data_IF_080418532863
#
_entry.id   IF_080418532863
#
_cell.length_a   1.000
_cell.length_b   1.000
_cell.length_c   1.000
_cell.angle_alpha   90.00
_cell.angle_beta   90.00
_cell.angle_gamma   90.00
#
_symmetry.space_group_name_H-M   'P 1'
#
loop_
_entity.id
_entity.type
_entity.pdbx_description
1 polymer ?
#
# COMPACT_ATOMS: atom_id res chain seq x y z
N UNK A 1 -1.48 -7.78 17.54
CA UNK A 1 -0.50 -7.74 15.97
C UNK A 1 -0.93 -6.39 15.49
N UNK A 2 -0.11 -5.74 14.97
CA UNK A 2 -0.12 -4.33 14.47
C UNK A 2 -0.64 -4.63 13.44
N UNK A 3 -1.55 -3.92 12.64
CA UNK A 3 -2.72 -3.67 11.42
C UNK A 3 -1.05 -3.00 10.18
N UNK A 4 -0.57 -4.33 9.57
CA UNK A 4 0.20 -3.64 8.29
C UNK A 4 -1.10 -3.64 6.93
N UNK A 5 -0.25 -2.91 6.50
CA UNK A 5 -0.65 -2.67 5.32
C UNK A 5 0.63 -1.79 4.23
N UNK A 6 0.37 -3.00 2.38
CA UNK A 6 1.20 -3.13 1.64
C UNK A 6 2.70 -3.79 2.36
N UNK A 7 2.07 -4.80 3.66
CA UNK A 7 3.13 -5.26 3.84
C UNK A 7 3.85 -4.84 5.62
N UNK A 8 3.97 -3.16 5.29
CA UNK A 8 4.40 -2.50 6.29
C UNK A 8 3.47 -2.25 7.47
N UNK A 9 3.84 -1.71 8.83
CA UNK A 9 3.59 -1.34 9.95
C UNK A 9 3.96 0.33 9.96
N UNK A 10 3.24 0.97 10.77
CA UNK A 10 3.00 1.74 10.94
C UNK A 10 4.54 2.89 11.28
N UNK A 11 5.12 2.12 12.12
CA UNK A 11 6.73 2.52 12.21
C UNK A 11 7.61 2.74 10.74
N UNK A 12 7.17 1.15 9.88
CA UNK A 12 7.94 1.38 8.87
C UNK A 12 7.34 2.49 7.55
N UNK A 13 6.04 2.77 7.59
CA UNK A 13 5.70 3.49 7.00
C UNK A 13 6.30 5.33 7.37
N UNK A 14 5.73 5.53 8.81
CA UNK A 14 6.71 6.87 9.40
C UNK A 14 8.09 6.89 8.95
N UNK A 15 9.30 5.54 8.73
CA UNK A 15 10.31 5.81 8.32
C UNK A 15 10.11 6.13 6.76
N UNK A 16 9.98 5.46 6.27
CA UNK A 16 9.54 5.77 4.77
C UNK A 16 9.69 7.29 4.24
N UNK A 17 8.63 7.59 4.95
CA UNK A 17 8.22 9.05 4.65
C UNK A 17 8.92 9.53 5.20
N UNK A 18 9.82 9.85 6.35
CA UNK A 18 10.65 10.56 6.84
C UNK A 18 12.05 10.51 5.70
N UNK A 19 12.68 9.53 5.39
CA UNK A 19 13.36 9.31 4.29
C UNK A 19 13.35 9.84 3.15
N UNK A 20 12.00 10.28 2.48
CA UNK A 20 11.78 10.55 1.44
C UNK A 20 11.57 12.38 1.58
N UNK A 21 10.59 12.51 2.45
CA UNK A 21 10.84 13.92 3.18
C UNK A 21 11.97 14.69 2.88
N UNK A 22 13.34 14.09 3.79
CA UNK A 22 14.71 14.56 4.18
C UNK A 22 15.43 14.97 3.11
N UNK A 23 14.90 14.45 2.14
CA UNK A 23 16.44 13.97 1.21
C UNK A 23 15.51 15.68 0.16
N UNK A 24 14.32 16.12 0.13
CA UNK A 24 14.08 17.59 -0.10
C UNK A 24 14.90 18.31 0.18
N UNK A 25 14.39 19.69 -0.94
CA UNK A 25 14.89 21.08 -0.24
C UNK A 25 14.21 21.38 0.47
N UNK A 26 14.79 22.77 1.43
CA UNK A 26 13.52 23.18 2.03
C UNK A 26 12.58 24.01 1.21
N UNK A 27 12.84 24.61 -0.06
CA UNK A 27 11.48 24.99 -0.31
C UNK A 27 10.19 23.97 -0.69
N UNK A 28 10.76 23.05 -1.04
CA UNK A 28 9.92 21.74 -1.37
C UNK A 28 9.40 21.10 -0.55
N UNK A 29 10.13 20.87 0.80
CA UNK A 29 9.82 20.80 1.80
C UNK A 29 8.44 21.77 2.08
N UNK A 30 8.49 22.52 2.20
CA UNK A 30 7.77 23.75 2.86
C UNK A 30 6.65 23.61 2.05
N UNK A 31 6.48 23.40 0.81
CA UNK A 31 5.21 23.15 -0.31
C UNK A 31 4.56 22.27 0.27
N UNK A 32 5.51 21.18 0.36
CA UNK A 32 5.05 19.77 0.79
C UNK A 32 4.04 20.11 2.14
N UNK A 33 4.51 20.63 2.95
CA UNK A 33 3.88 20.98 4.29
C UNK A 33 2.60 22.08 4.29
N UNK A 34 2.75 22.59 3.32
CA UNK A 34 1.21 23.79 2.72
C UNK A 34 0.44 22.96 2.41
N UNK A 35 0.71 21.78 1.68
CA UNK A 35 -0.44 20.37 1.04
C UNK A 35 -1.05 19.55 2.22
N UNK A 36 -0.13 19.80 3.46
CA UNK A 36 -1.33 18.91 4.48
C UNK A 36 -0.08 17.81 4.63
N UNK A 37 1.39 17.59 4.67
CA UNK A 37 1.96 16.61 5.38
C UNK A 37 2.14 16.70 6.76
N UNK A 38 2.00 15.56 7.14
CA UNK A 38 2.10 15.12 8.44
C UNK A 38 2.21 13.54 9.15
N UNK A 39 3.13 13.38 9.44
CA UNK A 39 3.98 12.27 9.62
C UNK A 39 3.65 11.54 10.58
N UNK A 40 2.40 11.64 11.32
CA UNK A 40 2.04 11.46 12.82
C UNK A 40 0.31 11.09 12.80
N UNK A 41 0.11 9.72 13.24
CA UNK A 41 -1.72 9.42 12.88
C UNK A 41 -1.79 8.36 12.13
N UNK A 42 -1.95 7.04 12.00
CA UNK A 42 -2.32 6.32 11.07
C UNK A 42 -2.69 6.95 9.48
N UNK A 43 -3.64 7.24 9.25
CA UNK A 43 -4.78 8.41 8.41
C UNK A 43 -3.85 9.26 7.77
N UNK A 44 -2.87 10.22 8.52
CA UNK A 44 -2.17 10.93 8.01
C UNK A 44 -0.62 10.65 7.31
N UNK A 45 -0.38 9.62 8.08
CA UNK A 45 0.88 9.25 7.56
C UNK A 45 0.37 8.33 6.05
N UNK A 46 -0.41 8.05 6.02
CA UNK A 46 -0.79 7.25 4.67
C UNK A 46 -1.04 8.73 3.48
N UNK A 47 -2.16 9.61 3.99
CA UNK A 47 -1.89 10.82 3.51
C UNK A 47 -0.99 11.54 2.83
N UNK A 48 0.17 11.55 3.63
CA UNK A 48 1.11 12.09 3.56
C UNK A 48 2.11 11.26 2.57
N UNK A 49 2.05 9.96 2.55
CA UNK A 49 2.74 9.52 1.65
C UNK A 49 2.37 9.60 0.18
N UNK A 50 0.66 9.55 -0.31
CA UNK A 50 -0.10 10.14 -1.24
C UNK A 50 0.71 11.43 -1.80
N UNK A 51 0.97 12.88 -0.96
CA UNK A 51 1.60 14.02 -1.20
C UNK A 51 2.93 13.77 -1.46
N UNK A 52 3.90 13.08 -1.15
CA UNK A 52 5.36 12.52 -1.16
C UNK A 52 5.25 11.94 -2.69
N UNK A 53 4.65 11.20 -2.77
CA UNK A 53 4.50 10.20 -4.32
C UNK A 53 4.10 11.09 -5.28
N UNK A 54 3.29 12.03 -5.28
CA UNK A 54 2.65 13.41 -6.42
C UNK A 54 3.81 14.22 -6.46
N UNK A 55 4.38 14.90 -5.48
CA UNK A 55 5.32 16.20 -5.75
C UNK A 55 7.08 15.46 -5.80
N UNK A 56 7.50 14.82 -5.67
CA UNK A 56 8.75 14.05 -4.94
C UNK A 56 8.79 13.62 -6.70
N UNK A 57 8.33 13.76 -7.14
CA UNK A 57 8.91 12.68 -8.70
C UNK A 57 9.68 11.23 -7.89
N UNK A 58 8.98 10.63 -7.11
CA UNK A 58 9.76 8.94 -6.83
C UNK A 58 9.65 8.81 -7.89
N UNK A 59 10.81 8.96 -9.06
CA UNK A 59 11.73 7.85 -9.63
C UNK A 59 11.54 6.61 -9.32
N UNK A 60 10.41 5.82 -9.41
CA UNK A 60 10.49 4.11 -9.53
C UNK A 60 11.58 3.96 -9.68
N UNK A 61 12.03 2.59 -9.55
CA UNK A 61 13.11 1.68 -9.57
C UNK A 61 12.88 1.40 -11.37
N UNK A 62 11.63 1.24 -11.46
CA UNK A 62 11.99 1.23 -13.02
C UNK A 62 12.50 2.44 -13.62
N UNK A 63 11.82 3.49 -13.07
CA UNK A 63 12.31 4.99 -14.28
C UNK A 63 13.90 5.33 -14.24
N UNK A 64 14.29 4.49 -12.89
CA UNK A 64 15.94 4.73 -12.48
C UNK A 64 16.67 3.83 -13.19
N UNK A 65 16.56 2.85 -13.73
CA UNK A 65 17.21 1.88 -14.19
C UNK A 65 16.89 1.82 -15.95
N UNK A 66 15.45 2.37 -15.92
CA UNK A 66 15.44 3.12 -17.67
C UNK A 66 16.46 4.24 -18.12
N UNK A 67 16.42 5.25 -17.29
CA UNK A 67 17.45 6.36 -16.80
C UNK A 67 18.85 6.14 -16.83
N UNK A 68 19.25 5.03 -16.99
CA UNK A 68 20.75 4.68 -16.81
C UNK A 68 20.92 3.64 -17.33
N UNK A 69 20.30 3.68 -18.62
CA UNK A 69 20.02 2.88 -20.09
C UNK A 69 20.08 0.97 -19.66
N UNK A 70 19.79 0.79 -18.21
CA UNK A 70 19.46 -0.66 -17.74
C UNK A 70 18.12 -0.93 -18.47
N UNK A 71 18.08 -1.07 -19.43
CA UNK A 71 16.47 -2.00 -19.93
C UNK A 71 16.33 -2.95 -19.61
N UNK A 72 17.22 -4.07 -19.31
CA UNK A 72 16.85 -5.28 -18.75
C UNK A 72 16.64 -5.37 -17.67
N UNK A 73 17.17 -4.84 -16.53
CA UNK A 73 16.98 -4.23 -15.40
C UNK A 73 15.51 -3.67 -15.30
N UNK A 74 15.15 -2.96 -15.75
CA UNK A 74 13.95 -2.50 -15.59
C UNK A 74 12.69 -3.23 -16.17
N UNK A 75 12.69 -4.03 -17.46
CA UNK A 75 11.93 -5.02 -17.94
C UNK A 75 11.41 -6.16 -16.54
N UNK A 76 12.70 -7.01 -16.12
CA UNK A 76 13.17 -7.62 -15.12
C UNK A 76 11.98 -7.00 -13.48
N UNK A 77 12.79 -5.95 -13.19
CA UNK A 77 11.88 -4.99 -12.20
C UNK A 77 9.63 -5.28 -12.68
N UNK A 78 9.43 -4.56 -13.49
CA UNK A 78 7.98 -4.72 -13.82
C UNK A 78 7.85 -6.34 -14.29
N UNK A 79 8.54 -6.86 -14.78
CA UNK A 79 7.82 -8.36 -14.39
C UNK A 79 7.53 -9.00 -12.82
N UNK A 80 8.42 -8.55 -11.76
CA UNK A 80 8.75 -8.72 -10.49
C UNK A 80 7.36 -8.35 -10.10
N UNK A 81 7.24 -6.89 -10.50
CA UNK A 81 6.13 -6.47 -9.47
C UNK A 81 4.81 -6.30 -10.16
N UNK A 82 4.43 -7.22 -11.41
CA UNK A 82 3.40 -7.80 -11.91
C UNK A 82 3.04 -9.18 -10.94
N UNK A 83 3.92 -9.62 -10.80
CA UNK A 83 4.28 -11.04 -10.40
C UNK A 83 3.34 -11.16 -8.63
N UNK A 84 4.41 -9.99 -7.82
CA UNK A 84 4.10 -9.98 -6.71
C UNK A 84 2.15 -9.29 -6.62
N UNK A 85 2.22 -8.06 -7.25
CA UNK A 85 0.57 -7.84 -7.81
C UNK A 85 -0.93 -9.11 -7.84
N UNK A 86 0.13 -10.19 -8.76
CA UNK A 86 -0.88 -11.12 -9.20
C UNK A 86 -1.34 -11.77 -7.63
N UNK A 87 0.36 -12.14 -7.32
CA UNK A 87 -0.18 -13.04 -6.30
C UNK A 87 -1.02 -12.45 -4.93
N UNK A 88 -0.70 -10.87 -4.47
CA UNK A 88 -1.79 -10.56 -3.26
C UNK A 88 -3.44 -10.48 -4.27
N UNK A 89 -3.38 -10.44 -5.42
CA UNK A 89 -4.39 -10.48 -5.79
C UNK A 89 -5.22 -12.05 -5.58
N UNK A 90 -4.51 -13.04 -5.80
CA UNK A 90 -4.92 -14.22 -5.41
C UNK A 90 -5.35 -14.51 -4.21
N UNK A 91 -4.49 -13.86 -3.47
CA UNK A 91 -4.37 -14.11 -1.82
C UNK A 91 -5.80 -13.15 -1.04
N UNK A 92 -6.21 -12.00 -2.02
CA UNK A 92 -7.37 -11.65 -1.87
C UNK A 92 -8.56 -11.94 -2.19
N UNK A 93 -8.70 -12.90 -3.39
CA UNK A 93 -9.44 -13.77 -3.99
C UNK A 93 -9.87 -14.63 -3.25
N UNK A 94 -8.88 -15.42 -2.70
CA UNK A 94 -9.03 -16.51 -1.46
C UNK A 94 -9.57 -16.19 -0.48
N UNK A 95 -9.12 -15.17 0.13
CA UNK A 95 -9.85 -14.31 1.43
C UNK A 95 -11.17 -14.50 1.08
N UNK A 96 -11.92 -13.62 0.32
CA UNK A 96 -12.96 -13.32 0.01
C UNK A 96 -13.85 -14.28 -0.22
N UNK A 97 -13.51 -15.66 -0.82
CA UNK A 97 -13.94 -16.75 -0.81
C UNK A 97 -14.62 -17.33 0.38
N UNK A 98 -13.27 -17.30 1.60
CA UNK A 98 -13.52 -17.72 2.82
C UNK A 98 -14.47 -17.49 3.40
N UNK A 99 -14.31 -16.35 2.85
CA UNK A 99 -15.57 -14.51 4.17
C UNK A 99 -16.51 -15.04 3.13
N UNK A 100 -17.18 -15.71 2.33
CA UNK A 100 -18.37 -16.06 1.23
C UNK A 100 -18.51 -17.15 2.30
N UNK A 101 -17.77 -17.73 2.03
CA UNK A 101 -18.47 -19.53 2.72
C UNK A 101 -18.60 -19.60 4.41
N UNK A 102 -17.95 -18.24 4.97
CA UNK A 102 -18.69 -18.28 6.95
C UNK A 102 -19.84 -17.74 6.56
N UNK A 103 -20.08 -16.65 5.57
CA UNK A 103 -21.48 -15.97 5.86
C UNK A 103 -22.37 -16.95 5.29
N UNK A 104 -22.38 -17.83 4.34
CA UNK A 104 -23.74 -18.85 4.40
C UNK A 104 -23.56 -19.81 5.20
N UNK A 105 -22.94 -20.47 6.05
CA UNK A 105 -22.84 -20.98 6.70
C UNK A 105 -23.86 -20.27 7.85
N UNK A 106 -22.97 -19.15 8.40
CA UNK A 106 -24.26 -17.99 9.02
C UNK A 106 -25.54 -18.32 9.11
N UNK A 107 -25.93 -18.02 7.64
CA UNK A 107 -27.59 -17.68 6.96
C UNK A 107 -28.20 -19.21 6.91
N UNK A 108 -27.25 -20.51 6.87
CA UNK A 108 -27.92 -21.53 7.01
C UNK A 108 -28.03 -21.97 8.53
N UNK A 109 -27.21 -21.41 9.74
CA UNK A 109 -27.41 -21.54 10.94
C UNK A 109 -28.75 -21.00 11.17
N UNK A 110 -28.87 -19.62 10.61
CA UNK A 110 -29.82 -19.09 11.56
C UNK A 110 -31.50 -19.15 10.64
N UNK A 111 -31.52 -19.80 9.50
CA UNK A 111 -32.83 -20.08 9.03
C UNK A 111 -32.79 -21.28 9.79
N UNK A 112 -32.14 -22.23 10.06
CA UNK A 112 -32.25 -23.61 11.24
C UNK A 112 -33.19 -23.01 12.43
N UNK A 113 -32.52 -22.02 13.15
CA UNK A 113 -32.90 -21.89 14.26
C UNK A 113 -34.25 -21.02 14.17
N UNK A 114 -34.84 -20.34 13.03
CA UNK A 114 -36.00 -19.54 13.07
C UNK A 114 -37.47 -21.03 12.59
N UNK A 115 -36.40 -22.32 12.14
CA UNK A 115 -37.92 -23.25 11.63
C UNK A 115 -38.03 -24.10 12.94
N UNK A 116 -37.35 -23.76 14.23
CA UNK A 116 -37.38 -24.77 15.32
C UNK A 116 -38.27 -23.91 16.37
N UNK A 117 -38.44 -22.08 16.42
CA UNK A 117 -39.37 -21.85 17.03
C UNK A 117 -40.83 -21.77 16.53
#
# INVERSE_FOLDING_TARGET
MTKKINELNYREWQARNTSVFSKLDHSQQKKIRQKGYKNRGWLHVQNSWKILNQDCDIVSLFDKRLNNDDLLGAIEHSILEANQASELAQESLKYLENQKQKIKEMIKKNRMKLRNL
#
